data_IF_323489551468
#
_entry.id   IF_323489551468
#
_cell.length_a   1.000
_cell.length_b   1.000
_cell.length_c   1.000
_cell.angle_alpha   90.00
_cell.angle_beta   90.00
_cell.angle_gamma   90.00
#
_symmetry.space_group_name_H-M   'P 1'
#
loop_
_entity.id
_entity.type
_entity.pdbx_description
1 polymer ?
#
# COMPACT_ATOMS: atom_id res chain seq x y z
N UNK A 1 1.35 -11.39 -7.59
CA UNK A 1 1.56 -10.73 -6.19
C UNK A 1 0.80 -9.16 -5.98
N UNK A 2 1.50 -7.93 -6.72
CA UNK A 2 0.86 -6.51 -6.62
C UNK A 2 -0.55 -6.75 -6.79
N UNK A 3 -1.65 -7.11 -7.64
CA UNK A 3 -3.21 -7.04 -7.94
C UNK A 3 -3.50 -7.82 -6.39
N UNK A 4 -2.90 -8.69 -5.64
CA UNK A 4 -3.16 -9.03 -4.61
C UNK A 4 -2.93 -8.24 -3.28
N UNK A 5 -2.31 -7.28 -3.21
CA UNK A 5 -2.10 -6.74 -2.08
C UNK A 5 -2.91 -5.66 -2.33
N UNK A 6 -2.44 -5.09 -3.80
CA UNK A 6 -4.01 -3.95 -3.59
C UNK A 6 -5.14 -3.77 -3.49
N UNK A 7 -5.61 -5.28 -3.97
CA UNK A 7 -6.91 -5.90 -3.96
C UNK A 7 -6.80 -5.63 -2.52
N UNK A 8 -6.55 -6.46 -1.17
CA UNK A 8 -6.85 -6.14 0.15
C UNK A 8 -6.41 -4.88 0.93
N UNK A 9 -5.82 -4.03 0.12
CA UNK A 9 -5.63 -3.12 0.53
C UNK A 9 -7.18 -2.28 0.83
N UNK A 10 -7.51 -1.91 -0.78
CA UNK A 10 -8.55 -1.34 -1.48
C UNK A 10 -9.71 -1.95 -0.17
N UNK A 11 -10.33 -2.91 -0.03
CA UNK A 11 -11.03 -3.40 0.54
C UNK A 11 -10.90 -2.78 2.28
N UNK A 12 -9.86 -2.49 2.52
CA UNK A 12 -9.53 -2.37 4.07
C UNK A 12 -10.00 -0.83 4.44
N UNK A 13 -10.78 0.00 4.73
CA UNK A 13 -10.84 1.31 5.18
C UNK A 13 -10.21 1.99 5.20
N UNK A 14 -9.10 1.74 6.18
CA UNK A 14 -7.97 3.04 6.33
C UNK A 14 -7.68 2.95 5.61
N UNK A 15 -6.74 2.17 4.92
CA UNK A 15 -6.00 1.96 3.69
C UNK A 15 -6.35 2.61 2.67
N UNK A 16 -7.74 2.23 2.45
CA UNK A 16 -8.50 2.88 1.06
C UNK A 16 -8.68 4.66 1.34
N UNK A 17 -8.80 4.72 2.63
CA UNK A 17 -8.58 6.29 2.66
C UNK A 17 -7.31 6.85 2.49
N UNK A 18 -5.81 6.45 2.61
CA UNK A 18 -4.52 6.80 2.65
C UNK A 18 -4.46 6.53 0.26
N UNK A 19 -5.32 5.67 0.38
CA UNK A 19 -4.89 5.42 -1.57
C UNK A 19 -5.64 6.57 -1.69
N UNK A 20 -6.81 7.11 -1.48
CA UNK A 20 -7.94 7.86 -2.32
C UNK A 20 -7.60 9.50 -1.63
N UNK A 21 -6.55 9.61 -1.01
CA UNK A 21 -6.11 10.81 -0.43
C UNK A 21 -5.18 11.72 -1.26
N UNK A 22 -6.49 12.70 -1.90
CA UNK A 22 -5.87 13.65 -3.17
C UNK A 22 -5.02 14.56 -2.91
N UNK A 23 -4.14 14.94 -1.53
CA UNK A 23 -3.05 15.58 -1.03
C UNK A 23 -1.62 14.61 -1.15
N UNK A 24 -2.03 13.45 -0.89
CA UNK A 24 -0.85 12.71 -0.95
C UNK A 24 -0.52 11.92 -2.69
N UNK A 25 0.23 12.45 -3.44
CA UNK A 25 0.58 13.04 -4.60
C UNK A 25 1.67 12.28 -5.19
N UNK A 26 2.44 11.42 -3.89
CA UNK A 26 3.84 10.29 -4.61
C UNK A 26 3.38 9.51 -3.70
N UNK A 27 3.96 8.12 -3.78
CA UNK A 27 3.63 7.04 -3.45
C UNK A 27 4.98 6.01 -3.53
N UNK A 28 6.15 5.52 -2.48
CA UNK A 28 6.15 4.34 -2.66
C UNK A 28 6.16 3.02 -2.18
N UNK A 29 6.64 1.77 -2.94
CA UNK A 29 6.02 0.35 -1.90
C UNK A 29 7.52 0.17 -1.79
N UNK A 30 7.54 -1.03 -0.34
CA UNK A 30 8.61 -1.57 -0.27
C UNK A 30 8.23 -3.06 -0.16
N UNK A 31 8.58 -4.26 -0.35
CA UNK A 31 8.08 -5.40 -0.09
C UNK A 31 9.66 -6.26 0.12
N UNK A 32 9.04 -7.01 0.96
CA UNK A 32 10.20 -7.90 1.60
C UNK A 32 9.46 -9.45 2.20
N UNK A 33 10.45 -10.66 2.11
CA UNK A 33 10.10 -11.82 2.11
C UNK A 33 11.11 -12.03 3.65
N UNK A 34 10.22 -13.01 3.99
CA UNK A 34 10.55 -14.37 5.19
C UNK A 34 10.08 -15.04 5.23
N UNK A 35 10.58 -15.96 4.59
CA UNK A 35 10.55 -17.52 4.38
C UNK A 35 8.85 -17.65 3.26
N UNK A 36 8.20 -17.85 3.67
CA UNK A 36 7.01 -17.90 3.13
C UNK A 36 5.76 -16.38 3.20
N UNK A 37 6.49 -15.77 4.06
CA UNK A 37 5.78 -14.43 4.51
C UNK A 37 6.38 -13.42 3.43
N UNK A 38 5.37 -12.72 3.09
CA UNK A 38 5.43 -11.43 2.40
C UNK A 38 5.03 -10.46 3.17
N UNK A 39 6.11 -9.56 3.10
CA UNK A 39 5.32 -8.26 4.18
C UNK A 39 5.59 -6.95 2.84
N UNK A 40 3.94 -6.17 3.14
CA UNK A 40 4.54 -5.38 1.93
C UNK A 40 4.26 -3.54 2.95
N UNK A 41 4.76 -2.70 2.58
CA UNK A 41 4.18 -1.29 3.03
C UNK A 41 4.46 -0.31 1.78
N UNK A 42 3.21 0.71 2.04
CA UNK A 42 2.86 1.26 1.23
C UNK A 42 3.26 2.77 1.66
N UNK A 43 4.02 3.52 1.59
CA UNK A 43 4.01 4.88 1.90
C UNK A 43 3.64 6.58 0.96
N UNK A 44 2.81 7.08 1.80
CA UNK A 44 2.00 8.28 0.95
C UNK A 44 2.92 9.32 1.34
N UNK A 45 2.78 10.63 0.28
CA UNK A 45 3.75 11.85 0.50
C UNK A 45 2.83 12.59 -0.40
N UNK A 46 3.56 13.98 0.02
CA UNK A 46 3.04 15.37 -0.81
C UNK A 46 4.13 16.09 -1.34
N UNK A 47 5.38 16.05 -0.79
CA UNK A 47 7.01 16.76 -0.88
C UNK A 47 7.86 16.36 -1.63
#
# INVERSE_FOLDING_TARGET
LANSLVKKWIESPMHRKNIKAPEMTKSGVGIARQGNRIIAAQVFGSR
#
